data_IF_803811816965
#
_entry.id   IF_803811816965
#
_cell.length_a   1.000
_cell.length_b   1.000
_cell.length_c   1.000
_cell.angle_alpha   90.00
_cell.angle_beta   90.00
_cell.angle_gamma   90.00
#
_symmetry.space_group_name_H-M   'P 1'
#
loop_
_entity.id
_entity.type
_entity.pdbx_description
1 polymer ?
#
# COMPACT_ATOMS: atom_id res chain seq x y z
N UNK A 1 -14.15 9.55 11.06
CA UNK A 1 -15.39 10.01 12.51
C UNK A 1 -16.46 9.26 11.78
N UNK A 2 -17.17 8.73 13.20
CA UNK A 2 -18.63 7.85 13.09
C UNK A 2 -19.48 7.87 13.96
N UNK A 3 -20.59 8.72 13.90
CA UNK A 3 -21.85 8.32 15.07
C UNK A 3 -21.55 9.80 15.81
N UNK A 4 -20.54 10.54 15.73
CA UNK A 4 -20.26 11.46 16.80
C UNK A 4 -20.74 13.10 16.47
N UNK A 5 -20.94 14.36 17.38
CA UNK A 5 -21.47 15.17 17.38
C UNK A 5 -19.96 16.40 17.56
N UNK A 6 -19.09 17.08 16.03
CA UNK A 6 -18.48 17.48 15.68
C UNK A 6 -19.19 19.30 15.44
N UNK A 7 -19.95 19.68 15.87
CA UNK A 7 -20.82 20.56 15.83
C UNK A 7 -19.46 21.70 16.48
N UNK A 8 -19.65 22.79 15.39
CA UNK A 8 -18.31 23.72 15.82
C UNK A 8 -16.96 23.90 15.75
N UNK A 9 -16.73 21.95 16.00
CA UNK A 9 -15.00 21.90 15.76
C UNK A 9 -14.11 22.72 14.48
N UNK A 10 -13.49 22.64 14.94
CA UNK A 10 -12.19 24.05 13.93
C UNK A 10 -11.32 22.72 13.32
N UNK A 11 -11.39 22.27 11.72
CA UNK A 11 -10.81 21.93 11.07
C UNK A 11 -9.26 22.82 10.33
N UNK A 12 -9.60 24.14 10.46
CA UNK A 12 -8.94 25.17 9.82
C UNK A 12 -7.09 24.43 9.83
N UNK A 13 -6.71 24.59 8.54
CA UNK A 13 -5.21 24.09 8.14
C UNK A 13 -5.34 22.71 8.11
N UNK A 14 -6.23 22.10 8.63
CA UNK A 14 -6.25 20.35 8.72
C UNK A 14 -6.09 19.74 7.27
N UNK A 15 -5.18 18.61 7.27
CA UNK A 15 -5.42 17.29 5.95
C UNK A 15 -6.41 16.47 6.52
N UNK A 16 -7.14 16.35 5.29
CA UNK A 16 -8.46 15.56 5.29
C UNK A 16 -8.13 14.38 4.55
N UNK A 17 -7.14 14.24 3.86
CA UNK A 17 -6.73 12.76 3.28
C UNK A 17 -7.08 12.07 3.68
N UNK A 18 -7.62 10.55 3.44
CA UNK A 18 -8.30 9.54 4.24
C UNK A 18 -9.28 10.13 5.50
N UNK A 19 -9.61 11.01 5.51
CA UNK A 19 -10.87 11.33 6.48
C UNK A 19 -11.93 10.92 5.91
N UNK A 20 -12.29 10.02 7.27
CA UNK A 20 -14.30 9.25 6.37
C UNK A 20 -15.24 10.86 7.71
N UNK A 21 -16.19 10.65 7.59
CA UNK A 21 -17.24 10.86 7.90
C UNK A 21 -18.38 9.84 7.94
N UNK A 22 -19.09 9.56 9.00
CA UNK A 22 -20.04 8.80 8.88
C UNK A 22 -21.37 8.86 10.11
N UNK A 23 -22.46 9.73 9.83
CA UNK A 23 -23.20 9.87 10.50
C UNK A 23 -23.19 11.24 11.56
N UNK A 24 -22.53 11.92 11.10
CA UNK A 24 -21.38 13.01 12.43
C UNK A 24 -21.81 14.44 11.98
N UNK A 25 -22.69 14.70 13.11
CA UNK A 25 -23.11 15.97 13.33
C UNK A 25 -21.93 17.31 13.18
N UNK A 26 -21.94 18.23 11.90
CA UNK A 26 -20.68 19.00 11.76
C UNK A 26 -21.73 20.71 11.77
N UNK A 27 -22.48 20.96 12.48
CA UNK A 27 -23.00 22.35 12.00
C UNK A 27 -22.41 23.03 12.59
N UNK A 28 -21.92 24.23 11.77
CA UNK A 28 -20.91 25.49 12.03
C UNK A 28 -19.63 25.02 12.73
N UNK A 29 -19.23 23.52 12.00
CA UNK A 29 -17.59 23.19 11.86
C UNK A 29 -17.08 24.08 10.76
N UNK A 30 -15.47 24.02 11.36
CA UNK A 30 -14.91 25.34 10.17
C UNK A 30 -14.11 24.45 9.26
N UNK A 31 -14.16 24.82 8.26
CA UNK A 31 -13.19 23.50 7.25
C UNK A 31 -12.21 24.31 6.60
N UNK A 32 -12.25 26.07 6.89
CA UNK A 32 -11.24 27.24 6.14
C UNK A 32 -9.75 26.13 6.21
N UNK A 33 -9.32 26.38 4.76
CA UNK A 33 -7.96 26.14 4.31
C UNK A 33 -7.61 24.99 4.92
N UNK A 34 -8.49 24.24 5.04
CA UNK A 34 -8.47 22.26 4.87
C UNK A 34 -7.97 21.55 3.35
N UNK A 35 -7.06 21.15 3.78
CA UNK A 35 -6.14 20.30 2.63
C UNK A 35 -6.92 19.26 2.56
N UNK A 36 -6.69 18.61 1.11
CA UNK A 36 -7.53 17.88 0.67
C UNK A 36 -9.19 17.36 1.21
N UNK A 37 -10.27 18.75 1.41
CA UNK A 37 -11.62 18.59 1.58
C UNK A 37 -12.15 17.70 0.53
N UNK A 38 -12.90 16.33 1.37
CA UNK A 38 -14.04 16.41 0.35
C UNK A 38 -14.47 16.96 -0.45
N UNK A 39 -15.51 16.76 -1.64
CA UNK A 39 -16.12 17.19 -2.82
C UNK A 39 -17.74 17.45 -2.22
N UNK A 40 -18.24 16.25 -2.05
CA UNK A 40 -19.55 16.68 -0.76
C UNK A 40 -19.34 16.89 0.09
N UNK A 41 -18.53 17.07 1.09
CA UNK A 41 -17.85 18.19 2.18
C UNK A 41 -18.48 19.67 1.73
N UNK A 42 -17.28 19.67 0.78
CA UNK A 42 -17.16 21.10 0.11
C UNK A 42 -18.45 22.24 -0.48
N UNK A 43 -19.24 21.19 -1.33
CA UNK A 43 -20.14 21.66 -1.17
C UNK A 43 -21.83 22.07 -0.47
N UNK A 44 -21.21 21.59 1.04
CA UNK A 44 -22.11 21.91 1.91
C UNK A 44 -21.54 22.95 2.53
N UNK A 45 -20.41 23.93 2.65
CA UNK A 45 -19.99 24.81 3.05
C UNK A 45 -20.31 26.13 2.58
N UNK A 46 -20.38 27.28 3.95
CA UNK A 46 -20.59 28.29 3.27
C UNK A 46 -19.52 29.65 4.06
N UNK A 47 -18.81 30.33 3.40
CA UNK A 47 -17.39 30.49 3.97
C UNK A 47 -16.89 30.30 4.57
N UNK A 48 -16.18 28.70 4.33
CA UNK A 48 -15.89 27.48 5.05
C UNK A 48 -16.41 27.05 6.26
N UNK A 49 -17.35 27.26 6.67
CA UNK A 49 -18.09 26.55 7.65
C UNK A 49 -19.59 25.51 7.23
N UNK A 50 -19.49 24.59 8.15
CA UNK A 50 -20.62 23.80 7.46
C UNK A 50 -21.98 24.17 7.62
N UNK A 51 -23.24 24.32 7.22
CA UNK A 51 -24.18 24.94 7.07
C UNK A 51 -25.62 23.99 7.79
N UNK A 52 -25.43 22.82 7.49
CA UNK A 52 -26.43 21.90 7.42
C UNK A 52 -26.43 21.34 8.81
N UNK A 53 -27.95 21.18 9.30
CA UNK A 53 -28.03 20.34 10.51
C UNK A 53 -28.12 18.68 10.22
N UNK A 54 -28.37 18.21 9.10
CA UNK A 54 -28.44 16.77 8.92
C UNK A 54 -27.06 16.41 8.90
N UNK A 55 -27.24 15.20 9.45
CA UNK A 55 -25.66 14.17 9.91
C UNK A 55 -24.85 13.78 8.23
N UNK A 56 -23.63 14.35 8.27
CA UNK A 56 -23.17 14.00 7.22
C UNK A 56 -22.31 12.75 6.80
N UNK A 57 -22.57 11.89 5.98
CA UNK A 57 -21.28 11.43 5.99
C UNK A 57 -21.26 11.26 4.41
N UNK A 58 -19.82 10.75 4.29
CA UNK A 58 -18.72 11.56 3.17
C UNK A 58 -19.16 9.73 2.04
N UNK A 59 -19.87 10.47 1.10
CA UNK A 59 -20.21 9.90 -0.07
C UNK A 59 -18.96 8.70 -0.61
N UNK A 60 -18.90 7.30 -1.38
CA UNK A 60 -18.39 6.57 -1.75
C UNK A 60 -18.02 7.61 -2.92
N UNK A 61 -18.44 8.48 -3.96
CA UNK A 61 -18.19 9.26 -5.08
C UNK A 61 -16.98 9.85 -4.72
N UNK A 62 -16.70 10.92 -3.71
CA UNK A 62 -15.78 11.80 -3.03
C UNK A 62 -14.95 11.14 -2.39
N UNK A 63 -14.70 9.80 -2.51
CA UNK A 63 -13.36 9.43 -2.02
C UNK A 63 -12.40 9.25 -2.65
N UNK A 64 -11.39 10.12 -3.05
CA UNK A 64 -10.25 10.03 -3.95
C UNK A 64 -9.85 8.31 -4.13
N UNK A 65 -9.91 8.23 -5.33
CA UNK A 65 -9.11 7.25 -5.70
C UNK A 65 -8.17 6.62 -4.91
N UNK A 66 -7.82 5.61 -4.07
CA UNK A 66 -6.46 4.86 -3.32
C UNK A 66 -5.56 4.31 -4.49
N UNK A 67 -4.32 4.90 -4.66
CA UNK A 67 -3.23 4.33 -4.71
C UNK A 67 -2.06 3.80 -4.72
N UNK A 68 -2.22 2.74 -5.45
CA UNK A 68 -0.90 1.20 -4.68
C UNK A 68 0.47 1.26 -5.46
N UNK A 69 1.18 1.70 -5.23
CA UNK A 69 2.97 1.78 -6.05
C UNK A 69 3.44 0.53 -6.19
N UNK A 70 3.51 -0.13 -7.47
CA UNK A 70 4.22 -1.37 -7.37
C UNK A 70 5.38 -1.28 -7.80
N UNK A 71 6.47 -1.55 -6.55
CA UNK A 71 8.03 -2.05 -6.51
C UNK A 71 8.16 -3.27 -7.25
N UNK A 72 8.86 -3.62 -8.32
CA UNK A 72 8.75 -4.65 -9.39
C UNK A 72 10.20 -4.16 -10.22
N UNK A 73 11.21 -5.01 -10.30
CA UNK A 73 12.00 -5.13 -11.92
C UNK A 73 11.31 -5.06 -13.25
N UNK A 74 11.96 -4.08 -14.14
CA UNK A 74 11.60 -4.03 -15.02
C UNK A 74 11.48 -4.58 -16.05
N UNK A 75 12.22 -5.61 -16.02
CA UNK A 75 12.12 -7.26 -17.01
C UNK A 75 12.07 -8.30 -15.41
N UNK A 76 10.75 -9.19 -16.26
CA UNK A 76 10.73 -10.19 -15.28
C UNK A 76 9.99 -11.15 -16.09
N UNK A 77 10.54 -12.53 -16.08
CA UNK A 77 9.49 -13.38 -16.39
C UNK A 77 8.31 -13.71 -16.72
N UNK A 78 7.89 -14.26 -17.75
CA UNK A 78 6.04 -14.44 -18.50
C UNK A 78 5.13 -14.98 -17.07
N UNK A 79 5.24 -15.96 -16.37
CA UNK A 79 4.90 -16.35 -15.14
C UNK A 79 5.02 -14.92 -13.97
N UNK A 80 5.81 -14.23 -13.83
CA UNK A 80 6.04 -13.39 -12.97
C UNK A 80 5.30 -11.93 -13.41
N UNK A 81 5.35 -12.14 -14.88
CA UNK A 81 4.49 -11.02 -15.39
C UNK A 81 2.97 -11.38 -15.20
N UNK A 82 2.47 -12.70 -15.85
CA UNK A 82 1.14 -12.70 -15.11
C UNK A 82 0.84 -12.71 -13.85
N UNK A 83 1.43 -12.66 -12.58
CA UNK A 83 1.32 -12.81 -11.46
C UNK A 83 1.07 -11.38 -10.99
N UNK A 84 1.67 -10.31 -11.42
CA UNK A 84 1.82 -8.68 -11.57
C UNK A 84 0.39 -8.57 -12.03
N UNK A 85 0.31 -8.61 -13.00
CA UNK A 85 -1.35 -8.18 -14.20
C UNK A 85 -2.25 -9.11 -13.45
N UNK A 86 -2.28 -9.84 -12.97
CA UNK A 86 -3.73 -10.62 -12.15
C UNK A 86 -3.98 -9.77 -11.33
N UNK A 87 -2.61 -9.32 -10.01
CA UNK A 87 -3.19 -8.47 -9.43
C UNK A 87 -3.38 -7.09 -9.44
N UNK A 88 -2.85 -6.62 -10.22
CA UNK A 88 -3.48 -5.29 -11.34
C UNK A 88 -4.77 -5.19 -11.47
N UNK A 89 -5.60 -6.26 -12.09
CA UNK A 89 -6.49 -6.56 -11.97
C UNK A 89 -7.91 -6.96 -11.00
N UNK A 90 -7.36 -7.23 -10.06
CA UNK A 90 -7.85 -7.71 -8.89
C UNK A 90 -8.22 -6.37 -8.62
N UNK A 91 -6.85 -5.34 -8.12
CA UNK A 91 -7.14 -3.90 -7.50
C UNK A 91 -8.13 -3.39 -7.93
N UNK A 92 -7.84 -2.96 -9.45
CA UNK A 92 -8.53 -2.13 -10.59
C UNK A 92 -9.77 -2.67 -10.10
N UNK A 93 -10.28 -3.85 -9.91
CA UNK A 93 -11.67 -4.18 -9.92
C UNK A 93 -12.39 -3.97 -8.37
N UNK A 94 -11.53 -3.83 -7.70
CA UNK A 94 -11.96 -3.32 -6.40
C UNK A 94 -11.86 -1.35 -6.07
N UNK A 95 -11.36 -1.14 -7.34
CA UNK A 95 -11.35 0.66 -7.00
C UNK A 95 -10.19 1.38 -6.47
N UNK A 96 -8.96 0.43 -6.39
CA UNK A 96 -7.35 1.24 -6.18
C UNK A 96 -6.86 0.85 -7.65
N UNK A 97 -5.62 2.02 -7.54
CA UNK A 97 -5.51 2.20 -8.51
C UNK A 97 -3.86 2.28 -8.15
N UNK A 98 -3.25 1.28 -9.59
CA UNK A 98 -1.45 0.92 -9.77
C UNK A 98 -1.06 2.25 -9.95
N UNK A 99 -0.04 3.14 -9.38
CA UNK A 99 0.85 4.36 -9.53
C UNK A 99 1.68 3.65 -10.89
N UNK A 100 1.61 3.54 -12.11
CA UNK A 100 2.35 3.10 -13.22
C UNK A 100 3.79 3.02 -12.93
N UNK A 101 4.92 2.29 -13.10
CA UNK A 101 6.37 2.14 -13.05
C UNK A 101 7.00 2.08 -14.27
N UNK A 102 6.97 3.19 -15.19
CA UNK A 102 7.43 3.29 -16.22
C UNK A 102 9.02 3.81 -16.16
N UNK A 103 10.24 3.30 -16.13
CA UNK A 103 11.99 3.62 -16.05
C UNK A 103 11.54 4.22 -16.91
N UNK A 104 11.58 4.23 -18.13
CA UNK A 104 12.13 5.27 -19.89
C UNK A 104 11.21 6.93 -19.48
N UNK A 105 10.99 6.92 -18.65
CA UNK A 105 10.27 8.05 -18.21
C UNK A 105 11.12 8.90 -17.16
N UNK A 106 12.05 8.07 -16.28
CA UNK A 106 12.59 8.67 -15.28
C UNK A 106 14.23 9.47 -16.04
N UNK A 107 14.12 10.72 -15.22
CA UNK A 107 15.24 11.73 -15.66
C UNK A 107 16.87 10.91 -15.50
N UNK A 108 17.75 11.09 -16.42
CA UNK A 108 19.15 10.37 -16.18
C UNK A 108 19.52 10.41 -14.65
N UNK A 109 18.97 11.73 -14.27
CA UNK A 109 19.70 11.53 -12.37
C UNK A 109 18.52 12.29 -11.46
N UNK A 110 18.77 11.77 -10.36
CA UNK A 110 17.63 12.30 -9.70
C UNK A 110 16.50 10.90 -9.52
N UNK A 111 17.06 9.65 -10.16
CA UNK A 111 15.82 8.63 -10.26
C UNK A 111 15.44 8.16 -8.61
N UNK A 112 15.94 8.01 -7.66
CA UNK A 112 15.88 7.96 -6.52
C UNK A 112 14.55 8.77 -5.85
N UNK A 113 14.69 10.37 -6.25
CA UNK A 113 13.91 11.26 -5.72
C UNK A 113 12.50 11.27 -6.72
N UNK A 114 12.77 10.70 -7.81
CA UNK A 114 11.13 10.70 -8.87
C UNK A 114 10.92 9.61 -8.48
N UNK A 115 11.20 8.35 -8.17
CA UNK A 115 10.67 7.39 -7.08
C UNK A 115 10.17 7.52 -6.13
N UNK A 116 10.77 8.32 -5.07
CA UNK A 116 10.03 8.74 -3.68
C UNK A 116 8.72 9.45 -3.78
N UNK A 117 9.27 10.29 -4.68
CA UNK A 117 7.90 11.17 -5.22
C UNK A 117 6.36 10.50 -5.78
N UNK A 118 6.88 9.21 -6.28
CA UNK A 118 5.82 8.09 -6.46
C UNK A 118 5.46 7.54 -5.46
N UNK A 119 6.34 6.84 -4.16
CA UNK A 119 6.07 6.32 -3.24
C UNK A 119 5.33 6.96 -2.62
N UNK A 120 5.48 8.53 -2.22
CA UNK A 120 4.73 9.51 -1.70
C UNK A 120 3.35 9.70 -1.75
N UNK A 121 3.25 9.18 -3.05
CA UNK A 121 1.52 9.72 -4.02
C UNK A 121 0.98 8.58 -3.73
N UNK A 122 1.57 7.51 -3.21
CA UNK A 122 1.16 6.05 -3.36
C UNK A 122 -0.11 5.95 -1.63
N UNK A 123 -0.83 5.45 -1.12
CA UNK A 123 -1.67 5.05 -0.07
C UNK A 123 -1.05 3.84 0.55
N UNK A 124 -0.09 3.27 0.04
CA UNK A 124 0.20 1.18 0.05
C UNK A 124 1.31 1.03 -0.78
N UNK A 125 1.97 0.75 -0.52
CA UNK A 125 3.25 -0.36 -1.46
C UNK A 125 3.28 -1.90 -1.66
N UNK A 126 3.01 -2.56 -2.82
CA UNK A 126 3.37 -3.87 -2.96
C UNK A 126 5.02 -3.95 -3.92
N UNK A 127 5.45 -4.74 -3.32
CA UNK A 127 6.50 -5.03 -3.57
C UNK A 127 7.02 -6.22 -4.18
N UNK A 128 7.64 -6.60 -5.42
CA UNK A 128 7.67 -7.88 -5.80
C UNK A 128 9.11 -8.99 -6.05
N UNK A 129 9.38 -9.81 -4.90
CA UNK A 129 10.74 -10.33 -4.97
C UNK A 129 10.42 -11.07 -5.53
N UNK A 130 11.18 -11.14 -6.97
CA UNK A 130 11.24 -12.15 -8.26
C UNK A 130 12.65 -12.11 -7.95
N UNK A 131 13.55 -13.37 -8.69
CA UNK A 131 14.20 -13.73 -9.15
C UNK A 131 15.68 -12.34 -10.22
N UNK A 132 16.04 -11.96 -9.63
CA UNK A 132 16.60 -11.04 -10.38
C UNK A 132 18.26 -11.61 -10.56
N UNK A 133 18.92 -12.48 -9.30
CA UNK A 133 20.46 -12.46 -9.89
C UNK A 133 20.82 -13.75 -9.20
N UNK A 134 21.73 -14.58 -9.27
CA UNK A 134 21.50 -16.08 -9.16
C UNK A 134 23.15 -15.74 -8.82
N UNK A 135 23.57 -16.20 -7.08
CA UNK A 135 25.14 -16.62 -6.67
C UNK A 135 25.03 -17.94 -7.07
N UNK A 136 25.61 -18.38 -7.85
CA UNK A 136 26.09 -20.11 -7.89
C UNK A 136 26.85 -20.16 -6.59
N UNK A 137 27.77 -19.85 -6.18
CA UNK A 137 28.77 -19.80 -5.23
C UNK A 137 29.22 -18.61 -4.73
N UNK A 138 29.62 -18.01 -3.38
CA UNK A 138 29.80 -17.42 -2.82
C UNK A 138 30.05 -17.33 -1.38
N UNK A 139 30.45 -16.28 -0.70
CA UNK A 139 31.05 -15.85 0.91
C UNK A 139 30.04 -14.83 1.18
N UNK A 140 29.09 -14.92 2.06
CA UNK A 140 28.16 -13.66 2.45
C UNK A 140 29.18 -13.57 4.23
N UNK A 141 29.60 -12.16 4.37
CA UNK A 141 30.13 -11.79 5.81
C UNK A 141 31.33 -12.42 5.97
N UNK A 142 32.40 -12.48 4.40
CA UNK A 142 33.84 -12.61 4.93
C UNK A 142 34.67 -12.02 5.75
N UNK A 143 35.41 -12.74 6.66
CA UNK A 143 35.94 -12.43 7.38
C UNK A 143 35.53 -12.15 9.00
N UNK A 144 34.00 -12.42 9.06
CA UNK A 144 33.55 -12.35 10.60
C UNK A 144 32.82 -13.49 11.23
N UNK A 145 32.58 -13.45 11.96
CA UNK A 145 31.45 -14.78 12.92
C UNK A 145 31.28 -15.27 12.36
N UNK A 146 30.11 -14.30 11.27
CA UNK A 146 29.54 -15.14 10.69
C UNK A 146 29.15 -15.01 9.02
N UNK A 147 30.41 -15.60 9.29
CA UNK A 147 30.87 -16.11 7.54
C UNK A 147 29.99 -17.25 6.83
N UNK A 148 29.00 -17.15 6.32
CA UNK A 148 28.44 -17.79 5.77
C UNK A 148 28.22 -18.33 3.87
N UNK A 149 28.72 -19.48 3.59
CA UNK A 149 28.51 -19.99 2.24
C UNK A 149 27.33 -19.96 1.51
N UNK A 150 27.37 -19.79 0.85
CA UNK A 150 26.45 -19.09 -0.12
C UNK A 150 26.15 -20.20 -1.83
N UNK A 151 25.41 -21.14 -1.91
CA UNK A 151 25.37 -22.04 -3.06
C UNK A 151 24.17 -21.38 -3.73
N UNK A 152 23.82 -21.08 -5.12
CA UNK A 152 22.49 -20.97 -5.62
C UNK A 152 21.23 -20.29 -4.84
N UNK A 153 22.07 -19.21 -4.73
CA UNK A 153 21.20 -17.80 -3.80
C UNK A 153 20.43 -17.08 -4.72
N UNK A 154 19.19 -16.65 -4.89
CA UNK A 154 19.02 -15.61 -5.58
C UNK A 154 18.71 -14.78 -4.82
N UNK A 155 18.61 -13.53 -5.24
CA UNK A 155 18.99 -11.67 -4.92
C UNK A 155 17.61 -11.34 -5.84
N UNK A 156 16.76 -10.33 -5.14
CA UNK A 156 15.86 -9.57 -5.78
C UNK A 156 16.32 -8.14 -6.50
N UNK A 157 15.98 -7.48 -6.78
CA UNK A 157 16.17 -6.12 -7.39
C UNK A 157 17.00 -5.39 -5.89
N UNK A 158 17.85 -4.84 -5.81
CA UNK A 158 17.94 -4.19 -4.83
C UNK A 158 17.79 -2.68 -4.53
N UNK A 159 16.51 -2.18 -6.16
CA UNK A 159 15.43 -1.35 -5.45
C UNK A 159 14.64 -1.74 -4.94
N UNK A 160 14.11 -2.90 -4.47
CA UNK A 160 12.91 -3.50 -3.39
C UNK A 160 13.53 -2.60 -2.05
N UNK A 161 14.55 -2.97 -1.64
CA UNK A 161 15.02 -2.43 0.01
C UNK A 161 14.55 -1.06 -0.05
N UNK A 162 15.41 -0.62 -0.97
CA UNK A 162 15.84 1.27 -1.51
C UNK A 162 14.14 1.78 -1.25
N UNK A 163 13.19 1.10 -2.43
CA UNK A 163 11.71 1.78 -1.96
C UNK A 163 10.71 1.53 -0.65
N UNK A 164 10.90 -0.09 -0.19
CA UNK A 164 10.62 -0.18 1.19
C UNK A 164 10.80 0.80 2.23
N UNK A 165 12.37 0.84 2.25
CA UNK A 165 12.84 2.10 3.16
C UNK A 165 12.31 3.06 3.22
N UNK A 166 11.77 3.66 2.25
CA UNK A 166 11.39 5.27 1.42
C UNK A 166 9.73 4.85 2.31
N UNK A 167 8.74 3.99 2.11
CA UNK A 167 7.77 3.72 2.06
C UNK A 167 7.42 3.70 3.84
N UNK A 168 8.76 3.22 4.31
CA UNK A 168 8.70 3.19 5.92
C UNK A 168 8.68 3.79 6.47
N UNK A 169 9.84 5.17 5.88
CA UNK A 169 9.69 6.29 6.94
C UNK A 169 8.46 7.23 6.39
N UNK A 170 8.12 7.21 5.69
CA UNK A 170 6.77 7.86 5.01
C UNK A 170 5.32 7.16 6.00
N UNK A 171 5.57 6.25 6.59
CA UNK A 171 4.61 5.36 7.60
C UNK A 171 3.44 4.74 6.62
N UNK A 172 3.88 4.43 5.40
CA UNK A 172 2.96 3.64 3.77
C UNK A 172 3.24 2.01 4.24
N UNK A 173 1.66 1.86 4.51
CA UNK A 173 1.71 0.18 4.68
C UNK A 173 2.75 -0.73 3.30
N UNK A 174 3.17 -1.46 3.48
CA UNK A 174 3.94 -2.48 2.96
C UNK A 174 3.66 -3.57 2.75
N UNK A 175 2.97 -4.80 1.42
CA UNK A 175 3.33 -5.77 1.02
C UNK A 175 4.08 -6.09 0.64
N UNK A 176 4.90 -7.30 1.15
CA UNK A 176 5.73 -8.05 0.07
C UNK A 176 5.26 -9.31 -0.18
N UNK A 177 5.43 -9.53 -1.71
CA UNK A 177 4.67 -10.54 -2.42
C UNK A 177 6.28 -10.99 -2.93
N UNK A 178 6.88 -12.25 -2.55
CA UNK A 178 7.61 -13.01 -3.23
C UNK A 178 8.09 -14.32 -3.62
N UNK A 179 8.81 -15.20 -4.63
CA UNK A 179 8.85 -15.97 -4.73
C UNK A 179 9.29 -17.09 -3.62
N UNK A 180 9.60 -18.52 -3.58
CA UNK A 180 9.93 -18.64 -2.81
C UNK A 180 11.44 -18.84 -2.51
N UNK A 181 12.15 -19.21 -3.38
CA UNK A 181 13.60 -19.01 -3.16
C UNK A 181 14.19 -17.56 -2.98
N UNK A 182 13.30 -16.39 -2.70
CA UNK A 182 14.13 -15.59 -2.51
C UNK A 182 13.97 -15.38 -0.71
N UNK A 183 15.19 -15.29 -0.18
CA UNK A 183 15.42 -15.37 1.38
C UNK A 183 16.05 -14.46 1.89
N UNK A 184 16.69 -13.48 1.05
CA UNK A 184 17.53 -12.37 1.59
C UNK A 184 16.84 -11.19 1.71
N UNK A 185 17.79 -10.46 2.57
CA UNK A 185 17.29 -8.82 2.56
C UNK A 185 15.93 -8.80 3.15
N UNK A 186 15.04 -7.60 3.10
CA UNK A 186 13.58 -7.40 3.67
C UNK A 186 13.04 -8.63 3.54
N UNK A 187 12.91 -10.18 2.56
CA UNK A 187 12.60 -10.78 2.36
C UNK A 187 12.73 -12.03 3.33
N UNK A 188 14.07 -11.96 4.16
CA UNK A 188 13.93 -12.83 5.21
C UNK A 188 13.20 -12.44 6.05
N UNK A 189 12.30 -13.99 6.14
CA UNK A 189 10.91 -14.36 7.48
C UNK A 189 11.97 -14.25 9.02
N UNK A 190 13.31 -14.37 8.94
CA UNK A 190 14.13 -14.17 10.00
C UNK A 190 14.26 -12.76 10.71
N UNK A 191 14.33 -11.60 9.75
CA UNK A 191 13.90 -10.48 10.14
C UNK A 191 12.55 -9.53 10.66
N UNK A 192 11.81 -11.10 11.08
CA UNK A 192 10.44 -10.75 11.04
C UNK A 192 9.53 -9.82 12.60
N UNK A 193 10.58 -8.94 12.60
CA UNK A 193 10.22 -7.36 13.76
C UNK A 193 9.51 -6.63 13.05
N UNK A 194 9.43 -6.65 11.80
CA UNK A 194 8.42 -6.00 10.94
C UNK A 194 7.23 -5.79 11.10
N UNK A 195 6.20 -5.44 10.95
CA UNK A 195 4.63 -5.53 10.78
C UNK A 195 4.61 -5.58 9.34
N UNK A 196 5.50 -5.89 8.70
CA UNK A 196 5.42 -5.77 6.89
C UNK A 196 5.01 -7.46 6.61
N UNK A 197 4.04 -7.65 5.78
CA UNK A 197 3.04 -8.52 6.01
C UNK A 197 3.55 -9.19 4.47
N UNK A 198 3.97 -10.70 4.21
CA UNK A 198 4.85 -11.50 3.23
C UNK A 198 3.99 -12.58 2.83
N UNK A 199 3.19 -12.30 1.52
CA UNK A 199 2.74 -13.78 0.84
C UNK A 199 3.85 -13.98 -0.12
N UNK A 200 3.84 -15.58 0.01
CA UNK A 200 4.56 -16.19 -0.95
C UNK A 200 4.40 -17.01 -2.02
N UNK A 201 4.43 -16.70 -3.15
CA UNK A 201 3.70 -17.10 -4.78
C UNK A 201 3.69 -18.27 -4.64
N UNK A 202 3.01 -18.91 -5.28
CA UNK A 202 2.60 -20.54 -5.87
C UNK A 202 3.54 -20.23 -7.20
N UNK A 203 3.88 -21.58 -7.25
CA UNK A 203 4.62 -22.05 -8.25
C UNK A 203 3.96 -21.64 -9.92
N UNK A 204 2.39 -21.37 -9.67
CA UNK A 204 1.94 -21.34 -10.68
C UNK A 204 1.08 -19.81 -10.74
N UNK A 205 0.77 -19.24 -11.82
CA UNK A 205 -0.24 -17.67 -11.67
C UNK A 205 -1.41 -17.96 -11.87
N UNK A 206 -1.91 -19.34 -12.40
CA UNK A 206 -3.33 -19.64 -12.84
C UNK A 206 -3.72 -19.86 -10.68
N UNK A 207 -3.28 -20.84 -9.78
CA UNK A 207 -2.88 -20.84 -8.43
C UNK A 207 -3.16 -19.97 -8.39
N UNK A 208 -3.23 -18.44 -8.03
CA UNK A 208 -3.86 -17.55 -7.34
C UNK A 208 -4.78 -17.37 -7.10
N UNK A 209 -5.42 -17.43 -5.84
CA UNK A 209 -6.96 -16.59 -5.33
C UNK A 209 -6.20 -15.37 -4.38
N UNK A 210 -6.40 -13.86 -4.98
CA UNK A 210 -6.49 -12.99 -4.59
C UNK A 210 -7.78 -12.81 -3.62
N UNK A 211 -8.95 -13.03 -3.81
CA UNK A 211 -9.74 -12.64 -2.97
C UNK A 211 -9.54 -13.64 -1.37
N UNK A 212 -8.99 -14.69 -1.72
CA UNK A 212 -8.92 -15.30 -0.52
C UNK A 212 -7.78 -15.31 0.46
N UNK A 213 -6.67 -14.22 -0.45
CA UNK A 213 -5.30 -14.13 0.42
C UNK A 213 -5.36 -13.26 1.34
N UNK A 214 -5.27 -13.72 2.57
CA UNK A 214 -4.81 -13.13 4.36
C UNK A 214 -4.19 -11.96 4.26
N UNK A 215 -2.86 -11.79 3.87
CA UNK A 215 -2.08 -10.72 3.84
C UNK A 215 -2.50 -9.52 2.56
N UNK A 216 -3.30 -9.94 1.67
CA UNK A 216 -3.53 -9.02 0.57
C UNK A 216 -4.76 -7.73 1.53
N UNK A 217 -5.62 -9.04 2.06
CA UNK A 217 -6.83 -8.55 2.92
C UNK A 217 -6.53 -7.42 3.57
N UNK A 218 -5.65 -7.83 4.11
CA UNK A 218 -5.00 -6.94 5.96
C UNK A 218 -4.49 -5.96 5.08
N UNK A 219 -3.29 -6.24 4.07
CA UNK A 219 -2.75 -4.82 3.73
C UNK A 219 -3.62 -3.77 3.19
N UNK A 220 -5.00 -4.58 2.33
CA UNK A 220 -5.97 -2.87 1.90
C UNK A 220 -6.55 -2.60 3.16
N UNK A 221 -6.80 -3.37 4.17
CA UNK A 221 -7.62 -3.20 5.23
C UNK A 221 -6.70 -1.59 5.69
N UNK A 222 -5.58 -1.58 5.53
CA UNK A 222 -4.76 -0.53 5.80
C UNK A 222 -4.78 0.60 5.07
N UNK A 223 -4.39 0.67 3.49
CA UNK A 223 -4.76 1.24 2.48
C UNK A 223 -5.81 2.03 2.38
N UNK A 224 -7.39 0.95 2.55
CA UNK A 224 -8.50 1.58 2.49
C UNK A 224 -9.64 1.36 3.37
N UNK A 225 -10.56 1.84 4.45
CA UNK A 225 -11.49 1.32 5.07
C UNK A 225 -12.42 0.89 4.83
N UNK A 226 -12.75 0.98 3.58
CA UNK A 226 -13.82 -0.01 2.98
C UNK A 226 -13.30 -1.25 3.70
N UNK A 227 -12.05 -1.82 3.26
CA UNK A 227 -11.75 -3.52 3.52
C UNK A 227 -11.77 -3.82 4.92
N UNK A 228 -11.67 -2.92 5.73
CA UNK A 228 -11.74 -3.33 6.98
C UNK A 228 -12.99 -3.69 7.62
N UNK A 229 -14.13 -3.67 6.94
CA UNK A 229 -15.24 -4.58 7.01
C UNK A 229 -15.35 -5.71 6.36
N UNK A 230 -15.14 -6.23 5.21
CA UNK A 230 -14.80 -7.41 4.98
C UNK A 230 -14.11 -8.14 6.15
N UNK A 231 -12.83 -7.93 6.12
CA UNK A 231 -12.13 -8.60 7.44
C UNK A 231 -12.71 -9.04 8.47
N UNK A 232 -13.34 -7.80 9.03
CA UNK A 232 -14.08 -8.45 10.61
C UNK A 232 -14.94 -9.34 10.22
N UNK A 233 -15.82 -9.49 9.03
CA UNK A 233 -16.87 -10.39 8.70
C UNK A 233 -16.12 -11.89 8.40
N UNK A 234 -15.12 -11.74 7.98
CA UNK A 234 -14.54 -13.23 7.50
C UNK A 234 -13.80 -14.04 8.90
N UNK A 235 -13.13 -13.11 10.06
CA UNK A 235 -13.12 -13.56 10.65
C UNK A 235 -13.86 -14.30 12.03
N UNK A 236 -15.28 -13.14 11.87
CA UNK A 236 -16.73 -13.82 12.73
C UNK A 236 -17.06 -14.99 11.89
N UNK A 237 -16.92 -15.43 11.12
CA UNK A 237 -17.28 -16.57 10.45
C UNK A 237 -16.34 -17.74 10.20
N UNK A 238 -15.29 -17.78 11.09
CA UNK A 238 -14.47 -18.72 11.43
C UNK A 238 -14.20 -19.22 12.64
N UNK A 239 -14.94 -18.25 13.26
CA UNK A 239 -14.83 -18.31 15.31
C UNK A 239 -16.32 -19.48 15.21
N UNK A 240 -17.17 -19.30 14.28
CA UNK A 240 -18.13 -20.19 14.32
C UNK A 240 -18.49 -21.13 13.89
#
# INVERSE_FOLDING_TARGET
>A
FKSCDLSGAMFNGADLSNVYFRDVKLTGADFSETINLPDDLRKKLVNGKYVSDELFTTTLSSIKPKYVFFSSPSVVMNNERMYKDSLEAYLKKNGIKVIPYVRDNYPKFGQIGAVGEKVKMSDGMIVFGFKQTLINDGVYRPETDDTTKWEKIWLPSPWNEIEVGMASMMNIPVLLIKDKDIQTGIFDQNLSETDIKTYVLPKTAESINWEGCVELEEFLSLVDPKFRKAAKKKKKKKEN
#
